data_IF_911685810291
#
_entry.id   IF_911685810291
#
_cell.length_a   1.000
_cell.length_b   1.000
_cell.length_c   1.000
_cell.angle_alpha   90.00
_cell.angle_beta   90.00
_cell.angle_gamma   90.00
#
_symmetry.space_group_name_H-M   'P 1'
#
loop_
_entity.id
_entity.type
_entity.pdbx_description
1 polymer ?
#
# COMPACT_ATOMS: atom_id res chain seq x y z
N UNK A 1 -3.45 -10.73 -6.84
CA UNK A 1 -3.67 -10.88 -5.46
C UNK A 1 -4.39 -10.09 -4.31
N UNK A 2 -4.03 -8.44 -3.92
CA UNK A 2 -4.12 -7.74 -3.43
C UNK A 2 -5.27 -7.00 -3.45
N UNK A 3 -6.36 -6.92 -3.71
CA UNK A 3 -7.52 -5.94 -3.81
C UNK A 3 -8.65 -6.48 -2.80
N UNK A 4 -8.07 -7.34 -2.07
CA UNK A 4 -8.32 -7.90 -0.99
C UNK A 4 -8.19 -7.13 0.00
N UNK A 5 -7.21 -6.58 0.78
CA UNK A 5 -7.03 -5.81 1.27
C UNK A 5 -8.06 -3.88 1.85
N UNK A 6 -8.11 -3.14 0.86
CA UNK A 6 -8.96 -2.51 0.27
C UNK A 6 -10.56 -2.51 0.38
N UNK A 7 -10.72 -3.85 -0.02
CA UNK A 7 -12.46 -4.57 -0.09
C UNK A 7 -12.86 -4.67 1.33
N UNK A 8 -11.79 -5.69 2.00
CA UNK A 8 -11.68 -5.87 3.26
C UNK A 8 -11.92 -5.12 4.34
N UNK A 9 -11.51 -4.04 4.30
CA UNK A 9 -10.92 -3.06 5.22
C UNK A 9 -12.70 -2.10 5.03
N UNK A 10 -13.20 -1.88 3.98
CA UNK A 10 -13.97 -1.66 3.41
C UNK A 10 -15.44 -2.47 3.63
N UNK A 11 -15.62 -3.36 3.39
CA UNK A 11 -16.48 -4.53 3.98
C UNK A 11 -16.48 -4.20 6.04
N UNK A 12 -15.45 -4.17 6.27
CA UNK A 12 -15.15 -3.65 7.96
C UNK A 12 -15.67 -2.29 8.47
N UNK A 13 -15.31 -1.79 7.60
CA UNK A 13 -16.26 -0.02 7.68
C UNK A 13 -17.73 -0.02 7.69
N UNK A 14 -18.35 -1.01 6.45
CA UNK A 14 -19.58 -1.12 6.53
C UNK A 14 -19.86 -1.93 7.36
N UNK A 15 -19.87 -2.52 7.91
CA UNK A 15 -19.77 -3.48 9.19
C UNK A 15 -19.88 -2.67 10.59
N UNK A 16 -19.21 -1.43 10.89
CA UNK A 16 -18.87 -0.89 11.52
C UNK A 16 -20.08 0.40 11.59
N UNK A 17 -20.13 1.03 10.49
CA UNK A 17 -21.30 2.01 10.02
C UNK A 17 -22.31 1.34 10.40
N UNK A 18 -22.99 -0.10 10.05
CA UNK A 18 -24.27 -0.38 10.06
C UNK A 18 -24.46 -0.27 11.41
N UNK A 19 -23.29 -1.32 11.93
CA UNK A 19 -24.02 -1.29 13.28
C UNK A 19 -23.97 0.50 14.12
N UNK A 20 -22.65 1.34 14.32
CA UNK A 20 -23.05 2.45 14.53
C UNK A 20 -24.52 2.88 14.64
N UNK A 21 -25.15 2.67 12.83
CA UNK A 21 -26.32 3.30 12.75
C UNK A 21 -27.50 2.32 13.23
N UNK A 22 -27.47 1.13 13.69
CA UNK A 22 -28.20 0.33 14.45
C UNK A 22 -28.36 1.05 15.97
N UNK A 23 -27.13 0.79 16.68
CA UNK A 23 -26.98 1.27 17.93
C UNK A 23 -27.71 3.00 18.41
N UNK A 24 -27.25 3.23 17.09
CA UNK A 24 -28.04 5.04 17.21
C UNK A 24 -29.48 5.37 16.90
N UNK A 25 -29.64 4.17 15.97
CA UNK A 25 -31.13 3.94 16.15
C UNK A 25 -32.19 3.22 17.08
N UNK A 26 -31.27 2.50 17.60
CA UNK A 26 -32.35 1.44 19.00
C UNK A 26 -32.56 2.44 19.96
N UNK A 27 -31.42 3.40 20.23
CA UNK A 27 -31.54 4.60 21.00
C UNK A 27 -32.35 5.69 21.11
N UNK A 28 -32.45 5.73 19.65
CA UNK A 28 -33.28 6.72 19.52
C UNK A 28 -35.19 6.38 19.05
N UNK A 29 -34.98 5.67 19.15
CA UNK A 29 -36.64 4.43 18.80
C UNK A 29 -36.80 4.32 20.83
N UNK A 30 -35.78 3.77 21.52
CA UNK A 30 -36.53 3.92 23.02
C UNK A 30 -36.64 4.90 23.76
N UNK A 31 -35.83 6.05 23.53
CA UNK A 31 -35.70 7.14 23.97
C UNK A 31 -37.29 8.10 23.65
N UNK A 32 -37.79 8.04 22.21
CA UNK A 32 -39.29 8.31 21.17
C UNK A 32 -40.24 7.72 22.58
N UNK A 33 -39.97 6.23 22.56
CA UNK A 33 -41.03 5.43 22.98
C UNK A 33 -41.57 6.11 24.53
N UNK A 34 -40.09 6.11 25.54
CA UNK A 34 -39.87 6.44 26.84
C UNK A 34 -40.92 8.04 27.25
N UNK A 35 -40.60 8.86 26.19
CA UNK A 35 -41.26 10.15 25.84
C UNK A 35 -42.56 9.91 25.04
N UNK A 36 -42.97 9.48 24.52
CA UNK A 36 -44.36 9.15 24.49
C UNK A 36 -45.38 8.69 25.57
N UNK A 37 -44.88 7.45 25.99
CA UNK A 37 -45.29 6.73 27.12
C UNK A 37 -45.67 7.94 28.13
N UNK A 38 -44.93 8.52 28.93
CA UNK A 38 -44.59 9.70 29.18
C UNK A 38 -45.55 10.99 29.13
N UNK A 39 -45.72 11.32 27.77
CA UNK A 39 -46.93 12.03 27.79
C UNK A 39 -48.03 11.46 27.98
N UNK A 40 -48.71 10.68 28.27
CA UNK A 40 -49.62 9.59 27.88
C UNK A 40 -50.23 9.45 29.26
N UNK A 41 -49.21 8.88 30.19
CA UNK A 41 -49.38 9.25 31.76
C UNK A 41 -49.80 10.54 32.22
N UNK A 42 -48.60 11.49 31.59
CA UNK A 42 -49.19 12.63 31.80
C UNK A 42 -50.83 13.23 31.77
N UNK A 43 -51.53 13.15 30.80
CA UNK A 43 -52.58 13.38 29.75
C UNK A 43 -53.98 12.73 30.94
N UNK A 44 -53.15 11.60 32.12
CA UNK A 44 -54.11 10.83 32.75
C UNK A 44 -54.18 11.57 33.89
N UNK A 45 -52.77 11.97 34.86
CA UNK A 45 -52.95 12.92 35.93
C UNK A 45 -53.04 14.24 36.02
N UNK A 46 -54.22 15.12 36.90
CA UNK A 46 -54.70 15.98 36.94
C UNK A 46 -53.91 17.52 36.92
N UNK A 47 -54.06 18.69 36.37
CA UNK A 47 -53.44 19.72 35.76
C UNK A 47 -52.40 20.78 36.84
N UNK A 48 -52.21 19.73 38.18
CA UNK A 48 -51.25 20.65 39.01
C UNK A 48 -50.00 20.19 38.74
N UNK A 49 -49.66 19.28 38.48
CA UNK A 49 -47.84 19.07 37.92
C UNK A 49 -47.18 19.37 36.77
N UNK A 50 -47.94 19.82 35.69
CA UNK A 50 -47.70 20.55 34.48
C UNK A 50 -46.63 21.36 34.64
N UNK A 51 -46.05 22.10 34.97
CA UNK A 51 -44.61 22.87 34.98
C UNK A 51 -43.36 22.17 34.82
N UNK A 52 -43.04 21.36 35.81
CA UNK A 52 -42.40 20.24 36.04
C UNK A 52 -42.03 19.51 34.96
N UNK A 53 -43.16 19.07 34.35
CA UNK A 53 -42.63 17.89 33.33
C UNK A 53 -42.54 18.37 31.95
N UNK A 54 -43.17 19.63 31.54
CA UNK A 54 -42.44 20.24 30.26
C UNK A 54 -41.01 20.61 30.43
N UNK A 55 -40.38 20.59 31.46
CA UNK A 55 -39.33 20.63 31.43
C UNK A 55 -38.43 19.49 31.34
N UNK A 56 -38.95 18.52 32.02
CA UNK A 56 -38.52 17.50 32.16
C UNK A 56 -38.37 16.94 30.32
N UNK A 57 -39.39 16.41 29.33
CA UNK A 57 -39.68 15.72 28.42
C UNK A 57 -38.72 17.22 27.58
N UNK A 58 -39.07 18.14 27.59
CA UNK A 58 -37.91 19.37 26.73
C UNK A 58 -36.27 18.39 26.47
N UNK A 59 -35.89 18.20 28.17
CA UNK A 59 -34.54 17.91 28.42
C UNK A 59 -34.40 16.77 27.94
N UNK A 60 -35.30 15.90 28.05
CA UNK A 60 -35.08 14.42 27.27
C UNK A 60 -34.63 14.68 25.68
N UNK A 61 -35.78 15.42 25.02
CA UNK A 61 -35.56 15.65 23.50
C UNK A 61 -34.05 16.04 23.37
N UNK A 62 -33.61 16.65 24.18
CA UNK A 62 -32.49 18.23 23.72
C UNK A 62 -31.53 16.89 23.90
N UNK A 63 -31.45 16.09 24.58
CA UNK A 63 -30.39 15.20 25.31
C UNK A 63 -29.93 13.87 23.76
N UNK A 64 -31.22 13.51 23.34
CA UNK A 64 -31.67 12.78 22.38
C UNK A 64 -31.20 12.81 21.01
N UNK A 65 -31.48 14.45 20.57
CA UNK A 65 -30.90 14.85 19.77
C UNK A 65 -29.33 15.40 20.25
N UNK A 66 -28.81 15.83 20.63
CA UNK A 66 -27.40 16.11 21.21
C UNK A 66 -26.52 14.65 21.00
N UNK A 67 -27.28 13.61 21.40
CA UNK A 67 -26.21 12.43 21.32
C UNK A 67 -26.59 11.51 19.91
N UNK A 68 -27.57 11.72 19.34
CA UNK A 68 -27.62 11.40 17.29
C UNK A 68 -26.58 12.21 16.93
N UNK A 69 -26.75 13.59 17.07
CA UNK A 69 -25.71 14.37 16.61
C UNK A 69 -24.15 13.76 16.83
N UNK A 70 -23.47 13.58 18.11
CA UNK A 70 -22.66 12.86 18.21
C UNK A 70 -22.25 11.56 17.48
N UNK A 71 -23.23 10.67 17.43
CA UNK A 71 -23.05 9.96 16.74
C UNK A 71 -22.53 9.57 15.51
N UNK A 72 -23.62 11.09 15.04
CA UNK A 72 -23.59 11.40 13.13
C UNK A 72 -21.80 12.04 13.17
N UNK A 73 -21.84 12.65 14.00
CA UNK A 73 -20.16 13.35 13.63
C UNK A 73 -19.08 12.33 14.27
N UNK A 74 -19.05 11.15 15.38
CA UNK A 74 -18.04 10.23 15.09
C UNK A 74 -18.34 9.49 13.76
N UNK A 75 -19.11 8.97 12.75
CA UNK A 75 -19.37 8.09 12.12
C UNK A 75 -18.67 9.12 10.58
N UNK A 76 -18.37 10.10 10.26
CA UNK A 76 -18.04 11.03 9.64
C UNK A 76 -16.54 11.56 9.84
N UNK A 77 -16.40 11.24 11.35
CA UNK A 77 -14.56 11.14 11.45
C UNK A 77 -14.02 9.96 11.22
N UNK A 78 -14.81 8.77 11.83
CA UNK A 78 -14.17 7.76 10.85
C UNK A 78 -13.91 7.58 9.98
N UNK A 79 -15.31 7.70 9.08
CA UNK A 79 -14.69 7.31 7.35
C UNK A 79 -13.57 8.38 7.17
N UNK A 80 -12.92 9.60 7.67
CA UNK A 80 -12.50 10.55 7.05
C UNK A 80 -10.84 10.18 7.83
N UNK A 81 -10.75 9.25 8.55
CA UNK A 81 -9.41 8.36 9.08
C UNK A 81 -8.75 7.31 8.23
N UNK A 82 -10.01 6.58 7.91
CA UNK A 82 -10.27 5.45 6.52
C UNK A 82 -9.56 6.05 5.51
N UNK A 83 -10.20 7.10 4.95
CA UNK A 83 -10.33 7.78 3.68
C UNK A 83 -8.16 7.87 3.98
N UNK A 84 -8.01 8.56 4.84
CA UNK A 84 -6.75 9.29 4.79
C UNK A 84 -5.48 7.75 4.89
N UNK A 85 -6.32 6.72 5.85
CA UNK A 85 -5.58 5.13 5.80
C UNK A 85 -5.22 5.02 4.59
N UNK A 86 -6.40 4.92 4.01
CA UNK A 86 -6.13 3.88 2.63
C UNK A 86 -5.32 5.03 1.40
N UNK A 87 -5.43 6.01 1.38
CA UNK A 87 -4.56 7.22 0.43
C UNK A 87 -3.02 6.99 1.10
N UNK A 88 -2.75 7.74 2.36
CA UNK A 88 -1.52 7.57 2.46
C UNK A 88 -0.89 6.26 3.51
N UNK A 89 -1.06 5.32 3.32
CA UNK A 89 -0.51 3.91 3.91
C UNK A 89 -1.20 2.85 2.97
N UNK A 90 -2.10 2.52 2.22
CA UNK A 90 -2.37 0.92 1.55
C UNK A 90 -2.03 1.43 0.37
N UNK A 91 -2.28 2.57 -0.42
CA UNK A 91 -1.99 2.54 -2.20
C UNK A 91 -0.32 2.62 -1.84
N UNK A 92 0.45 3.56 -1.53
CA UNK A 92 1.86 3.73 -1.51
C UNK A 92 2.46 2.48 -1.15
N UNK A 93 2.15 1.84 -0.25
CA UNK A 93 1.92 0.33 -0.10
C UNK A 93 2.40 -0.56 -1.02
N UNK A 94 1.10 -0.34 -1.85
CA UNK A 94 0.75 -1.77 -2.84
C UNK A 94 1.61 -1.27 -3.86
N UNK A 95 1.71 -0.14 -4.00
CA UNK A 95 2.82 0.40 -5.11
C UNK A 95 4.36 -0.13 -5.12
N UNK A 96 4.47 0.31 -3.54
CA UNK A 96 6.24 0.02 -3.45
C UNK A 96 6.18 -2.02 -3.52
N UNK A 97 5.21 -2.38 -3.16
CA UNK A 97 5.12 -4.27 -3.24
C UNK A 97 5.03 -4.77 -4.95
N UNK A 98 4.53 -3.98 -5.13
CA UNK A 98 4.52 -4.02 -7.26
C UNK A 98 5.69 -3.67 -7.61
N UNK A 99 6.83 -2.73 -7.56
CA UNK A 99 7.74 -2.72 -8.10
C UNK A 99 9.03 -3.34 -7.43
N UNK A 100 8.54 -3.72 -5.89
CA UNK A 100 9.50 -4.92 -5.40
C UNK A 100 8.85 -6.80 -6.10
N UNK A 101 7.82 -6.39 -6.67
CA UNK A 101 7.71 -7.83 -7.42
C UNK A 101 8.29 -8.20 -9.11
N UNK A 102 8.38 -7.03 -9.13
CA UNK A 102 9.29 -6.48 -10.58
C UNK A 102 10.79 -6.85 -10.35
N UNK A 103 11.04 -5.80 -9.20
CA UNK A 103 12.73 -6.19 -9.21
C UNK A 103 13.06 -7.63 -8.94
N UNK A 104 12.21 -8.59 -8.43
CA UNK A 104 12.17 -10.25 -8.22
C UNK A 104 12.12 -10.54 -9.29
N UNK A 105 11.48 -10.29 -10.65
CA UNK A 105 10.89 -10.87 -11.94
C UNK A 105 12.18 -10.28 -12.62
N UNK A 106 13.65 -9.58 -12.14
CA UNK A 106 14.44 -9.02 -13.32
C UNK A 106 14.28 -7.51 -13.54
N UNK A 107 12.89 -7.09 -13.66
CA UNK A 107 12.59 -5.82 -14.34
C UNK A 107 13.50 -4.09 -13.00
N UNK A 108 14.05 -4.27 -13.35
CA UNK A 108 14.87 -3.13 -13.12
C UNK A 108 14.42 -1.39 -13.53
N UNK A 109 13.69 -1.61 -14.20
CA UNK A 109 12.99 -0.45 -14.81
C UNK A 109 11.95 0.20 -13.90
N UNK A 110 11.59 -0.22 -13.45
CA UNK A 110 10.47 0.42 -12.39
C UNK A 110 11.07 1.39 -11.20
N UNK A 111 10.51 2.77 -11.05
CA UNK A 111 10.98 3.24 -10.11
C UNK A 111 9.59 3.60 -9.12
N UNK A 112 9.75 3.69 -7.75
CA UNK A 112 9.22 3.60 -6.70
C UNK A 112 8.81 5.63 -6.46
N UNK A 113 8.04 6.02 -7.26
CA UNK A 113 7.51 7.75 -6.99
C UNK A 113 6.29 7.58 -5.60
N UNK A 114 7.03 8.09 -4.68
CA UNK A 114 6.18 8.25 -3.66
C UNK A 114 6.80 9.82 -3.05
N UNK A 115 5.84 10.39 -3.14
CA UNK A 115 5.46 11.93 -2.41
C UNK A 115 4.89 11.85 -1.12
N UNK A 116 5.78 11.13 -0.44
CA UNK A 116 5.33 10.92 1.27
C UNK A 116 6.71 11.00 1.71
N UNK A 117 6.74 12.15 3.15
CA UNK A 117 7.99 12.38 3.95
C UNK A 117 7.75 11.53 5.29
N UNK A 118 7.07 9.96 5.67
CA UNK A 118 6.64 9.56 6.23
C UNK A 118 7.52 8.39 6.29
N UNK A 119 7.65 7.27 7.39
CA UNK A 119 8.45 6.09 6.91
C UNK A 119 7.48 5.09 5.89
N UNK A 120 6.65 5.21 5.33
CA UNK A 120 6.42 4.36 3.76
C UNK A 120 6.96 5.46 2.65
N UNK A 121 7.79 6.66 2.84
CA UNK A 121 8.65 7.27 1.70
C UNK A 121 9.98 6.80 1.86
N UNK A 122 10.49 6.80 3.58
CA UNK A 122 11.27 5.81 3.41
C UNK A 122 11.98 4.40 3.05
N UNK A 123 11.15 3.93 3.54
CA UNK A 123 10.78 2.26 2.63
C UNK A 123 10.69 2.50 1.08
N UNK A 124 10.11 4.00 0.45
CA UNK A 124 10.18 3.45 -1.02
C UNK A 124 11.71 4.17 -1.65
N UNK A 125 11.96 4.85 -0.87
CA UNK A 125 13.39 5.13 -1.57
C UNK A 125 14.52 4.46 -0.98
N UNK A 126 13.91 3.14 0.07
CA UNK A 126 15.32 2.16 0.57
C UNK A 126 15.38 1.15 -0.61
N UNK A 127 14.16 0.67 -1.45
CA UNK A 127 13.76 -0.32 -2.26
C UNK A 127 14.19 0.88 -3.62
N UNK A 128 14.03 1.59 -3.71
CA UNK A 128 15.08 2.54 -5.37
C UNK A 128 16.43 2.35 -5.10
N UNK A 129 16.81 2.43 -4.04
CA UNK A 129 18.32 2.30 -3.97
C UNK A 129 18.97 0.70 -3.41
N UNK A 130 18.05 -0.11 -3.35
CA UNK A 130 18.95 -1.33 -3.41
C UNK A 130 18.59 -1.60 -4.76
N UNK A 131 17.26 -1.32 -5.63
CA UNK A 131 16.97 -1.42 -7.09
C UNK A 131 18.55 -0.88 -7.87
N UNK A 132 18.30 0.56 -7.26
CA UNK A 132 19.69 1.03 -8.11
C UNK A 132 21.47 0.22 -7.76
N UNK A 133 21.25 -0.36 -7.02
CA UNK A 133 22.48 -0.80 -6.45
C UNK A 133 22.69 -2.51 -7.21
N UNK A 134 21.41 -2.69 -7.77
CA UNK A 134 21.71 -4.16 -8.11
C UNK A 134 21.99 -3.99 -9.99
N UNK A 135 21.23 -2.95 -10.09
CA UNK A 135 21.38 -2.66 -11.57
C UNK A 135 22.96 -2.16 -12.12
N UNK A 136 23.48 -1.69 -10.80
CA UNK A 136 24.92 -1.53 -11.00
C UNK A 136 25.99 -2.60 -10.51
N UNK A 137 25.57 -3.53 -10.15
CA UNK A 137 25.98 -4.69 -9.89
C UNK A 137 26.13 -5.33 -11.12
N UNK A 138 24.76 -5.20 -12.01
CA UNK A 138 24.49 -6.48 -13.05
C UNK A 138 25.40 -5.82 -14.34
N UNK A 139 25.35 -4.22 -14.26
CA UNK A 139 26.04 -3.25 -15.63
C UNK A 139 27.34 -4.16 -15.46
N UNK A 140 28.04 -3.95 -14.43
CA UNK A 140 29.59 -3.85 -13.82
C UNK A 140 29.58 -5.45 -14.24
N UNK A 141 29.10 -6.14 -13.87
CA UNK A 141 29.12 -8.15 -14.10
C UNK A 141 28.93 -8.43 -15.31
N UNK A 142 27.72 -7.16 -16.34
CA UNK A 142 27.88 -7.21 -18.06
C UNK A 142 29.43 -6.79 -18.34
N UNK A 143 29.86 -6.10 -18.26
CA UNK A 143 31.09 -5.10 -19.01
C UNK A 143 32.26 -5.86 -18.41
N UNK A 144 32.42 -6.73 -17.39
CA UNK A 144 33.40 -7.99 -17.01
C UNK A 144 33.38 -9.17 -17.40
N UNK A 145 32.19 -9.35 -18.03
CA UNK A 145 31.46 -10.67 -18.64
C UNK A 145 32.54 -10.59 -20.11
N UNK A 146 32.02 -9.27 -21.08
CA UNK A 146 32.58 -9.06 -22.58
C UNK A 146 34.22 -8.98 -22.28
N UNK A 147 34.85 -7.90 -21.22
CA UNK A 147 36.14 -8.20 -21.03
C UNK A 147 36.87 -9.47 -21.14
N UNK A 148 36.22 -10.55 -20.33
CA UNK A 148 37.05 -11.78 -20.07
C UNK A 148 36.69 -12.36 -21.75
N UNK A 149 35.48 -12.66 -22.31
CA UNK A 149 35.51 -13.51 -22.97
C UNK A 149 36.28 -12.94 -24.46
N UNK A 150 36.70 -11.72 -24.85
CA UNK A 150 37.40 -10.80 -25.05
C UNK A 150 38.83 -11.27 -25.16
N UNK A 151 39.06 -11.76 -23.62
CA UNK A 151 40.80 -12.16 -23.39
C UNK A 151 40.95 -12.89 -23.76
N UNK A 152 39.81 -14.34 -23.54
CA UNK A 152 39.34 -15.26 -23.33
C UNK A 152 40.37 -15.90 -25.39
N UNK A 153 39.34 -14.82 -26.40
CA UNK A 153 39.66 -15.40 -27.42
C UNK A 153 41.03 -14.36 -28.42
N UNK A 154 41.32 -13.93 -28.11
CA UNK A 154 42.69 -13.54 -27.96
C UNK A 154 44.34 -14.44 -27.70
N UNK A 155 43.71 -14.69 -26.42
CA UNK A 155 44.48 -16.33 -25.47
C UNK A 155 44.33 -17.69 -26.49
N UNK A 156 43.29 -17.83 -27.08
CA UNK A 156 42.80 -18.93 -27.97
C UNK A 156 43.56 -18.97 -28.91
N UNK A 157 43.24 -16.99 -29.51
CA UNK A 157 44.57 -16.92 -31.03
C UNK A 157 46.06 -17.66 -30.61
N UNK A 158 46.15 -17.53 -30.17
CA UNK A 158 47.79 -17.05 -29.54
C UNK A 158 47.89 -18.72 -28.83
N UNK A 159 47.09 -19.64 -28.53
CA UNK A 159 48.09 -20.53 -28.16
C UNK A 159 47.27 -21.70 -28.94
N UNK A 160 47.16 -21.40 -30.34
CA UNK A 160 46.94 -22.38 -31.41
C UNK A 160 48.40 -23.22 -32.03
N UNK A 161 49.47 -22.79 -31.19
CA UNK A 161 50.54 -23.63 -31.18
C UNK A 161 50.92 -24.04 -29.67
N UNK A 162 50.77 -25.73 -30.54
CA UNK A 162 51.52 -26.64 -29.56
C UNK A 162 51.19 -27.66 -28.11
N UNK A 163 50.02 -27.43 -27.64
CA UNK A 163 49.52 -28.02 -26.64
C UNK A 163 48.22 -28.57 -26.70
N UNK A 164 47.94 -29.76 -26.52
CA UNK A 164 46.20 -30.14 -26.71
C UNK A 164 45.21 -30.40 -25.31
N UNK A 165 46.17 -30.15 -24.26
CA UNK A 165 45.41 -29.58 -22.97
C UNK A 165 45.24 -28.60 -22.47
N UNK A 166 44.87 -27.41 -23.11
CA UNK A 166 44.23 -25.75 -23.05
C UNK A 166 43.12 -25.07 -23.39
N UNK A 167 42.81 -25.83 -24.90
CA UNK A 167 41.52 -25.78 -25.58
C UNK A 167 40.29 -26.07 -24.87
N UNK A 168 40.25 -26.79 -24.08
CA UNK A 168 38.90 -27.89 -23.51
C UNK A 168 38.54 -26.82 -22.58
N UNK A 169 39.41 -26.30 -21.74
CA UNK A 169 39.12 -25.63 -20.19
C UNK A 169 38.38 -24.07 -20.39
N UNK A 170 39.41 -23.76 -21.87
CA UNK A 170 39.36 -22.38 -22.27
C UNK A 170 37.85 -22.24 -22.82
N UNK A 171 37.36 -23.37 -23.83
CA UNK A 171 35.64 -23.79 -24.56
C UNK A 171 34.98 -23.44 -23.66
N UNK A 172 34.71 -24.25 -21.87
CA UNK A 172 33.98 -24.54 -21.37
C UNK A 172 34.13 -23.35 -20.28
N UNK A 173 34.87 -22.62 -20.04
CA UNK A 173 35.08 -21.19 -19.49
C UNK A 173 34.25 -19.93 -20.73
N UNK A 174 34.32 -20.12 -21.73
CA UNK A 174 33.58 -19.17 -22.64
C UNK A 174 32.15 -19.61 -22.75
N UNK A 175 31.75 -20.79 -22.41
CA UNK A 175 30.36 -21.38 -22.35
C UNK A 175 29.37 -20.88 -21.02
N UNK A 176 30.69 -20.91 -19.99
CA UNK A 176 30.23 -20.33 -18.95
C UNK A 176 29.54 -19.24 -18.98
N UNK A 177 30.61 -18.21 -19.33
CA UNK A 177 30.37 -16.92 -19.53
C UNK A 177 29.80 -16.16 -20.51
N UNK A 178 29.25 -17.28 -21.39
CA UNK A 178 28.12 -16.82 -22.75
C UNK A 178 26.84 -17.23 -21.78
N UNK A 179 26.67 -18.10 -21.22
CA UNK A 179 25.47 -18.41 -20.01
C UNK A 179 25.19 -17.36 -19.30
N UNK A 180 26.59 -16.73 -18.54
CA UNK A 180 26.43 -15.32 -17.62
C UNK A 180 25.79 -14.30 -19.02
N UNK A 181 26.17 -14.25 -19.43
CA UNK A 181 25.47 -13.17 -20.67
C UNK A 181 24.23 -12.91 -20.53
N UNK A 182 23.60 -14.28 -21.06
CA UNK A 182 22.31 -14.60 -21.25
C UNK A 182 21.45 -14.15 -20.39
N UNK A 183 22.50 -14.22 -18.72
CA UNK A 183 21.58 -14.24 -17.48
C UNK A 183 21.37 -12.52 -16.80
N UNK A 184 22.32 -12.04 -17.33
CA UNK A 184 22.09 -11.03 -17.30
C UNK A 184 21.24 -10.24 -18.34
N UNK A 185 21.10 -10.56 -19.35
CA UNK A 185 20.54 -9.99 -20.24
C UNK A 185 18.92 -10.31 -20.10
N UNK A 186 18.53 -11.01 -19.03
CA UNK A 186 17.13 -11.65 -19.02
C UNK A 186 16.96 -10.05 -17.74
N UNK A 187 17.72 -9.21 -17.43
CA UNK A 187 17.22 -8.25 -15.98
C UNK A 187 16.88 -6.96 -17.45
N UNK A 188 15.58 -6.49 -17.23
CA UNK A 188 15.25 -5.29 -17.37
C UNK A 188 15.95 -3.94 -16.71
N UNK A 189 16.72 -3.21 -17.79
CA UNK A 189 17.53 -2.26 -16.80
C UNK A 189 16.69 -1.01 -17.35
N UNK A 190 16.55 -0.25 -16.31
CA UNK A 190 16.61 1.31 -16.23
C UNK A 190 17.55 1.97 -17.34
N UNK A 191 16.96 2.50 -18.66
CA UNK A 191 17.49 2.94 -19.47
C UNK A 191 17.01 5.03 -19.43
N UNK A 192 18.43 5.39 -18.73
CA UNK A 192 17.92 6.98 -18.80
C UNK A 192 17.65 7.56 -20.22
N UNK A 193 16.27 7.68 -20.12
CA UNK A 193 16.29 8.30 -21.64
C UNK A 193 17.01 9.40 -22.00
N UNK A 194 18.09 9.97 -22.73
CA UNK A 194 18.96 11.33 -22.67
C UNK A 194 17.81 12.88 -22.64
N UNK A 195 16.65 12.85 -22.26
CA UNK A 195 15.74 13.70 -22.03
C UNK A 195 16.17 14.71 -20.62
N UNK A 196 16.70 14.44 -20.28
CA UNK A 196 17.20 15.67 -19.31
C UNK A 196 18.75 16.43 -19.23
N UNK A 197 18.47 17.15 -20.78
CA UNK A 197 19.77 18.05 -20.90
C UNK A 197 18.56 18.74 -22.32
N UNK A 198 17.76 19.76 -21.54
CA UNK A 198 17.29 20.91 -22.01
C UNK A 198 16.87 21.58 -21.23
#
# INVERSE_FOLDING_TARGET
MTRNLEIRLLNYFLLITLAALMIGGEFFFEINSKISDINELMSTMGRESLVLDQKIIGNLTHIRNKIVVMFGVLSVVIAIILLMFIRNISRPLRKITKVAEAINQGDLSQIITVDSHDEIGQVGMAINELRSNLQEIVALTSITNTTIIEGLVKLSNNLQTDRPVTVRDLTRLRHDLETLHEFIESFQLFQIDDQVKQ
#
